data_IF_136372930169
#
_entry.id   IF_136372930169
#
_cell.length_a   1.000
_cell.length_b   1.000
_cell.length_c   1.000
_cell.angle_alpha   90.00
_cell.angle_beta   90.00
_cell.angle_gamma   90.00
#
_symmetry.space_group_name_H-M   'P 1'
#
loop_
_entity.id
_entity.type
_entity.pdbx_description
1 polymer ?
#
# COMPACT_ATOMS: atom_id res chain seq x y z
N UNK A 1 -11.78 -14.27 7.33
CA UNK A 1 -10.98 -14.12 8.86
C UNK A 1 -9.68 -13.25 8.44
N UNK A 2 -9.33 -11.99 8.96
CA UNK A 2 -8.38 -11.36 8.71
C UNK A 2 -7.16 -11.48 9.65
N UNK A 3 -6.06 -11.34 9.01
CA UNK A 3 -4.73 -11.31 9.82
C UNK A 3 -4.35 -12.56 10.42
N UNK A 4 -4.42 -13.34 9.56
CA UNK A 4 -4.31 -14.69 10.76
C UNK A 4 -2.36 -14.90 10.79
N UNK A 5 -2.21 -15.50 11.51
CA UNK A 5 -0.52 -15.50 11.83
C UNK A 5 -0.43 -17.00 12.27
N UNK A 6 -1.14 -18.10 12.33
CA UNK A 6 -1.07 -19.07 12.34
C UNK A 6 -2.26 -20.10 12.03
N UNK A 7 -2.09 -21.49 11.92
CA UNK A 7 -3.44 -22.49 11.24
C UNK A 7 -4.64 -22.62 12.44
N UNK A 8 -3.43 -22.79 13.85
CA UNK A 8 -4.47 -23.02 15.12
C UNK A 8 -5.68 -22.26 15.55
N UNK A 9 -5.52 -20.84 14.83
CA UNK A 9 -6.90 -19.89 14.50
C UNK A 9 -7.98 -20.48 13.95
N UNK A 10 -7.34 -20.83 12.96
CA UNK A 10 -8.65 -21.22 11.59
C UNK A 10 -8.90 -22.97 11.98
N UNK A 11 -8.04 -24.18 12.75
CA UNK A 11 -8.25 -25.28 12.95
C UNK A 11 -9.40 -25.28 14.21
N UNK A 12 -9.11 -24.70 15.12
CA UNK A 12 -10.21 -24.37 16.14
C UNK A 12 -11.71 -23.92 15.72
N UNK A 13 -11.55 -22.76 14.30
CA UNK A 13 -12.66 -22.26 14.05
C UNK A 13 -13.81 -23.26 13.35
N UNK A 14 -12.93 -23.45 12.10
CA UNK A 14 -13.03 -24.53 11.15
C UNK A 14 -14.49 -25.57 11.67
N UNK A 15 -14.01 -26.43 12.38
CA UNK A 15 -15.63 -27.67 12.67
C UNK A 15 -16.90 -26.67 12.80
N UNK A 16 -17.15 -25.19 13.37
CA UNK A 16 -18.09 -24.77 13.51
C UNK A 16 -18.67 -24.24 12.27
N UNK A 17 -18.22 -24.79 11.26
CA UNK A 17 -18.81 -24.41 9.73
C UNK A 17 -19.45 -25.60 9.34
N UNK A 18 -20.56 -25.39 9.10
CA UNK A 18 -21.53 -26.72 8.19
C UNK A 18 -20.92 -26.79 6.98
N UNK A 19 -20.56 -28.38 6.66
CA UNK A 19 -20.05 -28.89 5.14
C UNK A 19 -21.51 -29.46 4.53
N UNK A 20 -22.01 -28.83 3.80
CA UNK A 20 -23.25 -28.44 3.10
C UNK A 20 -23.13 -28.58 1.77
N UNK A 21 -22.10 -27.98 1.01
CA UNK A 21 -22.64 -28.01 -0.06
C UNK A 21 -23.32 -26.65 -0.67
N UNK A 22 -23.43 -25.62 0.21
CA UNK A 22 -24.49 -24.61 0.13
C UNK A 22 -24.01 -23.83 -0.50
N UNK A 23 -22.38 -23.39 -1.11
CA UNK A 23 -21.77 -22.62 -1.78
C UNK A 23 -21.26 -21.15 -0.55
N UNK A 24 -21.43 -21.18 0.35
CA UNK A 24 -20.80 -20.95 1.13
C UNK A 24 -19.12 -20.63 1.22
N UNK A 25 -18.48 -19.34 1.53
CA UNK A 25 -16.93 -19.83 1.34
C UNK A 25 -16.37 -18.40 2.23
N UNK A 26 -15.47 -18.76 3.19
CA UNK A 26 -14.30 -18.45 4.00
C UNK A 26 -13.28 -17.81 3.35
N UNK A 27 -13.21 -16.46 3.47
CA UNK A 27 -12.03 -16.01 2.66
C UNK A 27 -11.18 -15.50 4.39
N UNK A 28 -9.77 -16.01 3.96
CA UNK A 28 -8.72 -15.67 4.73
C UNK A 28 -7.22 -14.78 4.27
N UNK A 29 -7.06 -13.32 5.16
CA UNK A 29 -6.11 -13.02 4.75
C UNK A 29 -4.79 -13.69 5.89
N UNK A 30 -3.92 -13.06 5.18
CA UNK A 30 -2.39 -13.81 6.05
C UNK A 30 -1.20 -12.80 5.04
N UNK A 31 -0.12 -12.40 6.06
CA UNK A 31 0.96 -12.51 5.88
C UNK A 31 1.89 -13.30 5.08
N UNK A 32 1.50 -14.81 5.83
CA UNK A 32 2.53 -15.37 5.55
C UNK A 32 1.99 -16.30 4.81
N UNK A 33 3.05 -16.92 3.62
CA UNK A 33 2.85 -17.69 2.53
C UNK A 33 2.88 -18.87 3.43
N UNK A 34 3.54 -19.19 4.10
CA UNK A 34 3.31 -20.66 4.71
C UNK A 34 2.29 -21.22 5.30
N UNK A 35 1.61 -20.23 6.14
CA UNK A 35 0.27 -20.47 6.59
C UNK A 35 -0.89 -20.32 5.19
N UNK A 36 -1.01 -19.60 3.92
CA UNK A 36 -1.60 -19.63 3.23
C UNK A 36 -1.68 -20.95 2.59
N UNK A 37 -0.66 -21.92 2.92
CA UNK A 37 0.04 -22.92 1.66
C UNK A 37 -0.66 -24.47 2.71
N UNK A 38 -0.89 -24.07 4.25
CA UNK A 38 -1.04 -25.00 4.95
C UNK A 38 -2.48 -24.97 5.18
N UNK A 39 -3.13 -24.31 4.57
CA UNK A 39 -5.00 -24.30 4.54
C UNK A 39 -5.59 -24.86 3.42
N UNK A 40 -6.84 -25.65 4.37
CA UNK A 40 -7.17 -26.61 3.26
C UNK A 40 -8.37 -25.73 2.10
N UNK A 41 -7.40 -25.72 1.43
CA UNK A 41 -7.84 -24.88 -0.47
C UNK A 41 -7.14 -24.95 -1.28
N UNK A 42 -7.64 -25.45 -2.53
CA UNK A 42 -7.22 -25.65 -3.48
C UNK A 42 -6.46 -24.37 -4.15
N UNK A 43 -6.99 -22.91 -3.39
CA UNK A 43 -6.56 -21.89 -4.14
C UNK A 43 -5.95 -21.18 -3.49
N UNK A 44 -4.82 -20.37 -3.52
CA UNK A 44 -4.54 -18.95 -2.59
C UNK A 44 -3.85 -17.69 -3.49
N UNK A 45 -4.23 -16.87 -2.97
CA UNK A 45 -4.22 -15.23 -4.06
C UNK A 45 -3.33 -14.52 -3.63
N UNK A 46 -2.16 -14.76 -3.99
CA UNK A 46 -0.71 -14.03 -3.87
C UNK A 46 -1.02 -12.45 -4.42
N UNK A 47 -1.26 -11.54 -3.34
CA UNK A 47 -1.22 -10.26 -3.94
C UNK A 47 -0.18 -9.27 -4.42
N UNK A 48 -0.39 -8.51 -5.67
CA UNK A 48 0.38 -8.18 -6.54
C UNK A 48 0.67 -6.32 -6.01
N UNK A 49 1.76 -6.14 -6.48
CA UNK A 49 2.27 -4.76 -6.06
C UNK A 49 1.29 -4.09 -7.37
N UNK A 50 0.85 -2.46 -7.63
CA UNK A 50 0.11 -1.78 -8.26
C UNK A 50 1.42 -1.79 -9.20
N UNK A 51 1.23 -1.50 -10.82
CA UNK A 51 1.81 -1.47 -11.84
C UNK A 51 1.96 0.32 -12.57
N UNK A 52 2.87 0.79 -13.01
CA UNK A 52 3.05 1.89 -12.83
C UNK A 52 1.85 3.08 -13.13
N UNK A 53 0.87 2.79 -13.46
CA UNK A 53 -0.02 3.15 -14.11
C UNK A 53 -1.28 3.57 -13.11
N UNK A 54 -1.81 2.01 -12.34
CA UNK A 54 -2.09 2.00 -11.49
C UNK A 54 -1.57 2.79 -10.06
N UNK A 55 -0.25 3.16 -10.03
CA UNK A 55 -0.07 3.58 -9.05
C UNK A 55 -0.25 5.16 -9.33
N UNK A 56 0.27 5.59 -10.21
CA UNK A 56 -0.13 7.20 -10.80
C UNK A 56 -1.72 7.38 -10.64
N UNK A 57 -2.82 6.69 -10.85
CA UNK A 57 -3.62 6.75 -10.60
C UNK A 57 -4.52 7.00 -9.14
N UNK A 58 -4.07 6.00 -8.52
CA UNK A 58 -4.11 6.37 -7.21
C UNK A 58 -3.44 7.95 -6.44
N UNK A 59 -2.15 7.70 -7.02
CA UNK A 59 -1.57 8.96 -6.28
C UNK A 59 -2.32 9.93 -6.66
N UNK A 60 -2.96 10.18 -7.75
CA UNK A 60 -3.05 11.54 -8.38
C UNK A 60 -5.10 11.76 -7.88
N UNK A 61 -5.49 10.49 -7.26
CA UNK A 61 -6.89 10.66 -6.54
C UNK A 61 -6.34 11.03 -5.15
N UNK A 62 -5.35 10.29 -4.64
CA UNK A 62 -5.20 10.87 -3.18
C UNK A 62 -4.72 12.40 -3.06
N UNK A 63 -3.94 13.14 -4.12
CA UNK A 63 -3.44 14.59 -3.85
C UNK A 63 -4.42 15.76 -4.49
N UNK A 64 -5.12 15.29 -6.29
CA UNK A 64 -6.25 15.81 -6.81
C UNK A 64 -7.12 15.51 -6.49
N UNK A 65 -7.96 14.79 -5.89
CA UNK A 65 -9.26 14.18 -6.01
C UNK A 65 -9.60 14.13 -7.35
N UNK A 66 -10.42 15.04 -7.80
CA UNK A 66 -11.20 15.16 -9.14
C UNK A 66 -10.91 16.23 -9.94
N UNK A 67 -10.09 17.34 -9.32
CA UNK A 67 -9.14 18.13 -9.74
C UNK A 67 -8.09 17.28 -10.96
N UNK A 68 -7.61 18.55 -11.60
CA UNK A 68 -6.49 18.13 -12.73
C UNK A 68 -5.08 18.19 -12.08
N UNK A 69 -4.38 17.93 -12.56
CA UNK A 69 -2.40 17.88 -11.78
C UNK A 69 -1.84 19.11 -12.77
N UNK A 70 -1.73 20.06 -11.95
CA UNK A 70 -1.00 21.31 -12.78
C UNK A 70 0.27 20.90 -13.74
N UNK A 71 0.86 20.85 -15.18
CA UNK A 71 1.49 20.49 -16.12
C UNK A 71 3.07 20.77 -15.08
N UNK A 72 3.11 21.45 -14.45
CA UNK A 72 4.70 22.02 -14.17
C UNK A 72 4.87 21.19 -13.29
N UNK A 73 4.23 19.96 -12.59
CA UNK A 73 4.11 19.04 -11.62
C UNK A 73 4.21 17.47 -12.57
N UNK A 74 4.05 17.67 -13.87
CA UNK A 74 4.07 16.56 -14.75
C UNK A 74 4.61 15.28 -14.84
N UNK A 75 6.51 16.06 -14.59
CA UNK A 75 7.30 15.03 -14.46
C UNK A 75 7.18 14.48 -13.47
N UNK A 76 7.18 15.27 -12.11
CA UNK A 76 8.13 14.75 -10.70
C UNK A 76 6.74 13.88 -10.16
N UNK A 77 5.60 13.66 -10.43
CA UNK A 77 4.72 13.14 -10.34
C UNK A 77 5.07 11.36 -10.63
N UNK A 78 5.45 11.06 -11.47
CA UNK A 78 5.53 10.25 -11.84
C UNK A 78 6.60 9.27 -11.68
N UNK A 79 7.88 9.93 -11.24
CA UNK A 79 8.63 9.66 -9.94
C UNK A 79 8.51 8.95 -8.82
N UNK A 80 7.45 9.86 -8.28
CA UNK A 80 7.09 9.83 -6.83
C UNK A 80 6.45 8.62 -6.73
N UNK A 81 5.38 8.33 -7.79
CA UNK A 81 4.62 6.92 -7.99
C UNK A 81 5.74 5.84 -8.05
N UNK A 82 7.03 5.94 -8.99
CA UNK A 82 7.92 4.93 -9.49
C UNK A 82 8.66 5.05 -7.75
N UNK A 83 8.49 6.12 -7.13
CA UNK A 83 9.60 5.45 -6.12
C UNK A 83 8.57 4.78 -4.87
N UNK A 84 7.09 4.89 -4.89
CA UNK A 84 6.60 4.17 -4.09
C UNK A 84 6.73 2.53 -4.06
N UNK A 85 7.25 2.41 -5.47
CA UNK A 85 7.89 0.27 -6.09
C UNK A 85 5.74 0.03 -5.76
N UNK A 86 4.76 0.75 -6.54
CA UNK A 86 3.83 -0.10 -6.45
C UNK A 86 3.08 -0.40 -5.19
N UNK A 87 3.49 -0.03 -3.78
CA UNK A 87 2.66 -0.58 -3.04
C UNK A 87 1.60 0.70 -2.36
N UNK A 88 0.39 0.08 -2.47
CA UNK A 88 -0.89 1.05 -2.54
C UNK A 88 -0.59 1.70 -0.74
N UNK A 89 -0.41 1.52 0.42
CA UNK A 89 -0.25 2.15 1.28
C UNK A 89 1.07 3.32 0.85
N UNK A 90 2.34 3.15 0.48
CA UNK A 90 3.38 4.16 0.46
C UNK A 90 2.49 5.01 -0.39
N UNK A 91 2.05 5.05 -1.27
CA UNK A 91 1.35 5.68 -2.19
C UNK A 91 0.12 6.36 -1.72
N UNK A 92 -0.87 6.07 -1.09
CA UNK A 92 -1.70 6.91 -0.36
C UNK A 92 -0.88 8.22 1.11
N UNK A 93 -0.17 7.52 1.77
CA UNK A 93 0.70 8.41 2.71
C UNK A 93 1.31 9.03 1.84
N UNK A 94 2.15 9.46 1.00
CA UNK A 94 2.73 9.75 0.36
C UNK A 94 1.88 10.90 -0.53
N UNK A 95 0.76 10.38 -1.17
CA UNK A 95 -0.64 11.57 -1.62
C UNK A 95 -1.00 12.45 -1.07
N UNK A 96 -1.41 11.63 0.14
CA UNK A 96 -1.71 12.61 1.85
C UNK A 96 -0.82 13.76 2.57
N UNK A 97 0.31 13.14 2.07
CA UNK A 97 1.90 14.56 2.93
C UNK A 97 1.38 15.35 1.31
N UNK A 98 1.56 15.07 0.43
CA UNK A 98 1.63 16.06 -1.08
C UNK A 98 0.32 16.85 -1.02
N UNK A 99 -1.07 16.27 -0.72
CA UNK A 99 -2.54 16.75 -0.18
C UNK A 99 -2.55 18.06 0.90
N UNK A 100 -1.37 17.85 1.87
CA UNK A 100 -1.90 19.09 3.04
C UNK A 100 -0.51 19.61 2.53
N UNK A 101 0.65 19.47 1.69
CA UNK A 101 1.84 20.25 1.76
C UNK A 101 1.59 21.55 0.74
N UNK A 102 2.11 22.69 0.17
CA UNK A 102 2.20 23.64 -0.62
C UNK A 102 3.03 22.87 -1.82
N UNK A 103 1.65 23.31 -3.11
CA UNK A 103 1.67 22.57 -4.39
C UNK A 103 2.63 23.03 -5.64
N UNK A 104 4.10 23.74 -5.01
CA UNK A 104 5.00 23.82 -5.56
C UNK A 104 5.65 23.06 -6.19
N UNK A 105 6.80 22.98 -7.05
CA UNK A 105 7.49 22.53 -7.71
C UNK A 105 9.00 21.66 -6.80
N UNK A 106 9.45 23.09 -6.05
CA UNK A 106 10.70 22.73 -5.10
C UNK A 106 10.11 21.75 -3.92
N UNK A 107 8.84 22.08 -3.22
CA UNK A 107 7.97 21.06 -2.19
C UNK A 107 8.11 19.43 -2.74
N UNK A 108 7.59 19.19 -3.84
CA UNK A 108 7.65 17.89 -4.84
C UNK A 108 9.08 17.12 -4.46
N UNK A 109 9.87 18.11 -5.70
CA UNK A 109 10.90 17.43 -5.76
C UNK A 109 11.57 17.22 -4.50
N UNK A 110 11.65 17.95 -3.35
CA UNK A 110 11.94 17.65 -1.82
C UNK A 110 11.67 15.89 -1.74
N UNK A 111 9.98 15.96 -1.64
CA UNK A 111 9.48 14.48 -1.21
C UNK A 111 10.19 13.27 -2.26
N UNK A 112 10.24 14.09 -3.39
CA UNK A 112 10.99 13.05 -4.52
C UNK A 112 12.13 12.86 -4.47
N UNK A 113 12.84 13.54 -3.69
CA UNK A 113 14.55 13.31 -3.35
C UNK A 113 14.68 12.36 -1.86
N UNK A 114 14.09 12.77 -1.41
CA UNK A 114 13.77 11.78 0.15
C UNK A 114 13.40 10.65 -0.50
N UNK A 115 12.29 10.37 -1.01
CA UNK A 115 11.64 9.05 -1.69
C UNK A 115 12.91 8.43 -2.25
N UNK A 116 13.61 8.55 -3.47
CA UNK A 116 14.65 8.59 -4.18
C UNK A 116 15.51 7.73 -2.95
N UNK A 117 16.37 8.93 -1.86
CA UNK A 117 17.18 8.37 -1.31
C UNK A 117 16.99 6.78 -0.46
N UNK A 118 15.55 6.75 -0.42
CA UNK A 118 15.26 5.59 0.39
C UNK A 118 14.66 4.26 -0.76
N UNK A 119 14.73 4.25 -1.43
CA UNK A 119 14.30 3.18 -2.72
C UNK A 119 14.61 1.65 -2.65
N UNK A 120 16.13 1.77 -2.78
CA UNK A 120 17.06 0.69 -2.59
C UNK A 120 16.74 -0.27 -1.62
N UNK A 121 16.08 0.79 -0.43
CA UNK A 121 16.64 -0.25 1.16
C UNK A 121 15.45 -1.20 0.85
N UNK A 122 15.53 -2.15 1.52
CA UNK A 122 14.39 -3.79 2.08
C UNK A 122 12.96 -2.98 2.04
N UNK A 123 11.81 -3.90 2.03
CA UNK A 123 10.66 -3.07 1.66
C UNK A 123 10.50 -2.69 3.46
N UNK A 124 10.72 -3.22 4.07
CA UNK A 124 10.23 -2.97 5.92
C UNK A 124 10.79 -1.71 6.20
N UNK A 125 12.21 -1.88 5.82
CA UNK A 125 12.58 -0.72 6.71
C UNK A 125 12.09 0.58 5.93
N UNK A 126 12.00 0.81 3.88
CA UNK A 126 12.00 1.71 3.12
C UNK A 126 9.97 1.72 3.76
N UNK A 127 9.14 1.10 3.77
CA UNK A 127 7.52 1.49 4.60
C UNK A 127 7.92 2.34 5.74
N UNK A 128 8.70 1.95 6.67
CA UNK A 128 9.08 2.70 8.18
C UNK A 128 9.34 4.13 7.56
N UNK A 129 10.62 4.03 6.88
CA UNK A 129 11.12 5.36 6.90
C UNK A 129 9.80 6.30 5.88
N UNK A 130 8.92 6.20 4.41
CA UNK A 130 7.82 6.38 4.14
C UNK A 130 7.09 6.81 5.46
N UNK A 131 6.58 6.33 6.42
CA UNK A 131 5.67 6.55 7.39
C UNK A 131 6.08 7.43 8.17
N UNK A 132 7.60 7.39 8.45
CA UNK A 132 8.52 8.55 9.43
C UNK A 132 8.55 9.83 8.40
N UNK A 133 8.75 9.84 6.96
CA UNK A 133 8.07 11.15 6.29
C UNK A 133 7.62 11.60 6.67
N UNK A 134 6.16 11.08 6.45
CA UNK A 134 4.71 11.84 6.56
C UNK A 134 5.01 11.59 8.09
N UNK A 135 5.21 11.34 9.57
CA UNK A 135 5.33 11.83 10.60
C UNK A 135 5.61 13.04 11.11
N UNK A 136 6.99 13.50 10.42
CA UNK A 136 7.64 14.55 10.69
C UNK A 136 7.42 15.42 10.36
N UNK A 137 6.18 15.56 9.15
CA UNK A 137 5.71 16.78 8.50
C UNK A 137 4.31 17.29 8.74
N UNK A 138 3.92 16.25 10.00
CA UNK A 138 2.56 16.61 10.22
C UNK A 138 2.86 17.69 11.03
N UNK A 139 1.57 18.78 10.91
CA UNK A 139 1.92 20.32 11.91
C UNK A 139 2.32 19.91 13.99
N UNK A 140 2.83 20.85 14.11
CA UNK A 140 2.87 20.21 15.61
C UNK A 140 1.49 21.40 15.97
N UNK A 141 1.12 20.42 16.62
CA UNK A 141 -0.25 21.22 17.33
C UNK A 141 -0.03 22.03 18.72
#
# INVERSE_FOLDING_TARGET
MDDIWDTDAWDRVKPFFPDNNNGSRVLITTRLLTVALQLDGPDYIQMSFLNPEKSWKLLRRCVFREQGCPPELEEIREDIARNCRGLPLSIVVIGGLLAKSERTRENWQHVAENLSSIVNLEDDERCFRILQLSYNQLPCT
#
